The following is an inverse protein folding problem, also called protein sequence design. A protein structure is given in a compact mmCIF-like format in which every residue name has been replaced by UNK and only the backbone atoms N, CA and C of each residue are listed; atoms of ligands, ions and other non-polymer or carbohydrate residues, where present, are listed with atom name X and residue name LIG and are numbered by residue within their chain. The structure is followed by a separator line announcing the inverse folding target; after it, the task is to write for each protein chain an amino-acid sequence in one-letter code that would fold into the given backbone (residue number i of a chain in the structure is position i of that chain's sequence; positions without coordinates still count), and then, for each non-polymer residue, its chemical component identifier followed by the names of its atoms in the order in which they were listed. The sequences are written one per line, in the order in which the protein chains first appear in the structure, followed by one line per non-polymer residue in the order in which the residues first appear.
data_IF_512668972226
#
_entry.id   IF_512668972226
#
_cell.length_a   1.000
_cell.length_b   1.000
_cell.length_c   1.000
_cell.angle_alpha   90.00
_cell.angle_beta   90.00
_cell.angle_gamma   90.00
#
_symmetry.space_group_name_H-M   'P 1'
#
loop_
_entity.id
_entity.type
_entity.pdbx_description
1 polymer ?
#
# COMPACT_ATOMS: atom_id res chain seq x y z
N UNK A 1 5.11 -30.96 -21.73
CA UNK A 1 4.64 -31.26 -22.94
C UNK A 1 3.11 -31.68 -22.96
N UNK A 2 2.34 -31.63 -23.66
CA UNK A 2 0.72 -31.67 -23.86
C UNK A 2 0.39 -33.04 -23.22
N UNK A 3 -0.29 -33.33 -22.64
CA UNK A 3 -1.03 -34.43 -21.88
C UNK A 3 -1.99 -34.88 -23.10
N UNK A 4 -2.61 -34.25 -23.44
CA UNK A 4 -3.83 -34.93 -24.29
C UNK A 4 -3.18 -35.28 -25.77
N UNK A 5 -3.86 -36.67 -26.30
CA UNK A 5 -3.19 -36.74 -27.93
C UNK A 5 -4.33 -37.38 -28.57
N UNK A 6 -5.41 -36.47 -28.78
CA UNK A 6 -6.25 -36.38 -29.55
C UNK A 6 -7.07 -37.54 -29.98
N UNK A 7 -7.90 -37.66 -30.80
CA UNK A 7 -8.72 -39.50 -30.99
C UNK A 7 -8.81 -39.22 -32.27
N UNK A 8 -8.33 -40.85 -32.27
CA UNK A 8 -7.97 -41.55 -33.48
C UNK A 8 -8.32 -41.74 -34.45
N UNK A 9 -10.20 -41.78 -33.96
CA UNK A 9 -11.54 -41.65 -34.68
C UNK A 9 -12.01 -40.67 -35.05
N UNK A 10 -11.45 -39.42 -34.49
CA UNK A 10 -11.83 -38.30 -34.92
C UNK A 10 -10.51 -37.13 -35.46
N UNK A 11 -10.24 -37.17 -36.63
CA UNK A 11 -8.82 -36.37 -37.36
C UNK A 11 -8.25 -34.82 -36.91
N UNK A 12 -9.85 -34.27 -36.99
CA UNK A 12 -9.61 -32.66 -36.44
C UNK A 12 -8.92 -32.68 -34.78
N UNK A 13 -8.82 -33.47 -34.18
CA UNK A 13 -8.35 -33.87 -32.67
C UNK A 13 -7.09 -33.73 -32.80
N UNK A 14 -6.48 -34.04 -33.71
CA UNK A 14 -4.84 -35.23 -33.84
C UNK A 14 -4.01 -33.68 -34.13
N UNK A 15 -4.24 -32.83 -34.63
CA UNK A 15 -3.69 -31.18 -34.66
C UNK A 15 -3.46 -30.82 -33.69
N UNK A 16 -1.98 -30.93 -33.09
CA UNK A 16 -1.42 -30.33 -32.02
C UNK A 16 -1.83 -29.15 -31.82
N UNK A 17 -1.53 -28.24 -32.79
CA UNK A 17 -1.46 -26.37 -32.41
C UNK A 17 -2.93 -25.96 -33.09
N UNK A 18 -3.71 -26.78 -33.35
CA UNK A 18 -5.18 -26.44 -33.94
C UNK A 18 -6.14 -26.65 -32.95
N UNK A 19 -6.11 -26.39 -31.66
CA UNK A 19 -7.19 -26.81 -30.86
C UNK A 19 -8.54 -26.43 -31.05
N UNK A 20 -8.80 -27.43 -30.60
CA UNK A 20 -10.79 -26.95 -31.13
C UNK A 20 -10.96 -26.53 -32.31
N UNK A 21 -10.90 -26.91 -33.42
CA UNK A 21 -10.94 -26.99 -34.26
C UNK A 21 -11.01 -25.20 -35.35
N UNK A 22 -10.13 -24.42 -34.56
CA UNK A 22 -10.32 -23.44 -34.52
C UNK A 22 -11.05 -22.19 -33.75
N UNK A 23 -12.11 -22.98 -32.67
CA UNK A 23 -12.85 -22.61 -31.99
C UNK A 23 -12.82 -22.40 -30.64
N UNK A 24 -11.71 -21.60 -29.92
CA UNK A 24 -11.55 -21.58 -28.91
C UNK A 24 -12.41 -21.09 -27.55
N UNK A 25 -13.49 -20.67 -28.16
CA UNK A 25 -14.42 -20.19 -27.22
C UNK A 25 -15.63 -21.00 -27.07
N UNK A 26 -15.58 -22.16 -27.59
CA UNK A 26 -17.01 -23.26 -28.00
C UNK A 26 -16.27 -24.22 -27.12
N UNK A 27 -15.18 -24.84 -26.96
CA UNK A 27 -14.60 -26.18 -26.62
C UNK A 27 -13.68 -25.71 -25.85
N UNK A 28 -13.51 -26.88 -24.62
CA UNK A 28 -12.59 -26.29 -23.65
C UNK A 28 -11.43 -27.55 -23.48
N UNK A 29 -10.65 -27.34 -23.22
CA UNK A 29 -9.18 -27.99 -22.93
C UNK A 29 -9.50 -29.30 -22.20
N UNK A 30 -9.25 -30.32 -22.97
CA UNK A 30 -9.67 -31.67 -22.61
C UNK A 30 -8.66 -31.96 -20.97
N UNK A 31 -7.45 -31.51 -21.43
CA UNK A 31 -6.07 -32.01 -20.55
C UNK A 31 -6.11 -31.09 -19.25
N UNK A 32 -7.01 -30.06 -19.07
CA UNK A 32 -7.72 -29.53 -18.04
C UNK A 32 -6.60 -28.65 -17.67
N UNK A 33 -5.48 -28.59 -18.38
CA UNK A 33 -4.04 -27.48 -17.78
C UNK A 33 -4.96 -25.76 -17.58
N UNK A 34 -5.56 -25.35 -18.31
CA UNK A 34 -6.70 -24.24 -17.98
C UNK A 34 -6.95 -24.00 -16.82
N UNK A 35 -7.66 -25.11 -15.86
CA UNK A 35 -8.01 -24.90 -14.76
C UNK A 35 -6.97 -25.19 -13.55
N UNK A 36 -5.83 -26.06 -13.81
CA UNK A 36 -4.38 -25.82 -13.35
C UNK A 36 -3.62 -24.22 -13.23
N UNK A 37 -3.65 -24.10 -14.17
CA UNK A 37 -3.39 -22.82 -14.63
C UNK A 37 -3.59 -21.51 -14.13
N UNK A 38 -4.93 -22.08 -13.78
CA UNK A 38 -5.80 -20.83 -12.72
C UNK A 38 -5.39 -20.95 -11.43
N UNK A 39 -5.53 -22.60 -10.67
CA UNK A 39 -5.13 -22.65 -9.56
C UNK A 39 -3.99 -22.15 -9.12
N UNK A 40 -2.71 -22.33 -10.34
CA UNK A 40 -1.36 -22.03 -9.92
C UNK A 40 -1.06 -20.54 -9.64
N UNK A 41 -2.23 -19.79 -10.62
CA UNK A 41 -2.07 -17.99 -10.27
C UNK A 41 -2.33 -17.90 -9.61
N UNK A 42 -3.44 -18.19 -8.64
CA UNK A 42 -3.94 -18.08 -7.57
C UNK A 42 -3.30 -18.15 -6.18
N UNK A 43 -2.54 -19.52 -6.57
CA UNK A 43 -1.42 -19.54 -5.35
C UNK A 43 -0.70 -18.76 -5.34
N UNK A 44 -0.13 -18.29 -6.49
CA UNK A 44 1.56 -17.13 -6.32
C UNK A 44 0.45 -16.18 -5.99
N UNK A 45 -0.70 -15.66 -6.58
CA UNK A 45 -1.15 -14.51 -5.74
C UNK A 45 -1.21 -14.49 -4.59
N UNK A 46 -1.74 -15.53 -3.73
CA UNK A 46 -1.49 -15.31 -2.49
C UNK A 46 -0.39 -15.61 -1.80
N UNK A 47 0.32 -16.46 -2.37
CA UNK A 47 1.91 -15.72 -1.49
C UNK A 47 2.28 -14.62 -2.17
N UNK A 48 2.40 -13.69 -3.18
CA UNK A 48 2.45 -12.19 -3.26
C UNK A 48 1.88 -11.57 -2.47
N UNK A 49 0.39 -11.44 -1.93
CA UNK A 49 0.13 -10.81 -0.79
C UNK A 49 0.83 -11.16 0.72
N UNK A 50 1.29 -12.43 0.89
CA UNK A 50 1.73 -12.86 2.14
C UNK A 50 3.25 -12.00 2.41
N UNK A 51 4.11 -11.83 1.11
CA UNK A 51 5.38 -11.30 1.20
C UNK A 51 4.98 -10.40 0.91
N UNK A 52 4.53 -9.44 0.52
CA UNK A 52 4.27 -7.78 0.48
C UNK A 52 3.61 -7.75 1.48
N UNK A 53 3.04 -7.83 2.72
CA UNK A 53 2.46 -7.57 3.29
C UNK A 53 3.70 -7.84 4.83
N UNK A 54 4.04 -9.13 4.85
CA UNK A 54 5.41 -8.86 5.07
C UNK A 54 6.47 -8.44 5.34
N UNK A 55 6.81 -7.86 4.04
CA UNK A 55 8.25 -6.96 3.64
C UNK A 55 7.20 -5.19 4.83
N UNK A 56 5.75 -4.69 4.13
CA UNK A 56 5.41 -3.94 4.76
C UNK A 56 5.73 -3.19 6.10
N UNK A 57 5.57 -4.45 6.69
CA UNK A 57 4.96 -4.79 8.24
C UNK A 57 6.43 -4.93 8.75
N UNK A 58 7.20 -5.30 8.20
CA UNK A 58 8.92 -5.04 8.56
C UNK A 58 9.24 -4.38 8.69
N UNK A 59 9.14 -3.20 7.82
CA UNK A 59 9.68 -1.60 7.68
C UNK A 59 8.76 -0.87 8.62
N UNK A 60 7.33 -1.45 8.83
CA UNK A 60 6.56 -0.22 9.51
C UNK A 60 7.55 -0.64 11.37
N UNK A 61 7.97 -1.88 11.54
CA UNK A 61 8.46 -2.45 12.56
C UNK A 61 9.75 -1.80 12.80
N UNK A 62 10.46 -1.49 11.70
CA UNK A 62 12.41 -1.21 11.88
C UNK A 62 12.14 0.47 11.66
N UNK A 63 10.97 0.79 11.02
CA UNK A 63 11.00 2.29 11.67
C UNK A 63 10.43 2.91 12.95
N UNK A 64 9.36 2.14 13.64
CA UNK A 64 8.55 2.39 14.69
C UNK A 64 9.79 2.08 16.09
N UNK A 65 10.46 0.76 15.49
CA UNK A 65 12.24 0.98 16.45
C UNK A 65 13.19 2.08 16.44
N UNK A 66 13.16 2.96 15.59
CA UNK A 66 14.24 3.53 14.79
C UNK A 66 13.44 5.43 15.28
N UNK A 67 12.27 5.41 15.13
CA UNK A 67 11.41 6.85 15.59
C UNK A 67 11.56 6.60 17.28
N UNK A 68 11.13 5.46 18.05
CA UNK A 68 11.06 5.72 19.53
C UNK A 68 11.45 4.43 20.25
N UNK A 69 13.02 4.30 19.46
CA UNK A 69 13.79 3.08 19.93
C UNK A 69 14.06 3.76 21.64
N UNK A 70 13.96 2.69 22.39
CA UNK A 70 14.50 1.96 24.11
C UNK A 70 14.67 3.18 25.39
N UNK A 71 13.82 3.89 25.17
CA UNK A 71 13.59 4.78 26.46
C UNK A 71 13.20 3.80 27.92
N UNK A 72 13.80 3.61 29.02
CA UNK A 72 13.87 2.81 30.09
C UNK A 72 12.33 2.97 30.70
N UNK A 73 11.56 2.28 30.53
CA UNK A 73 10.23 2.13 31.03
C UNK A 73 10.25 2.45 32.49
N UNK A 74 10.40 2.30 33.55
CA UNK A 74 10.39 2.55 35.08
C UNK A 74 10.41 3.80 35.27
N UNK A 75 10.71 4.82 34.90
CA UNK A 75 10.47 6.08 34.70
C UNK A 75 9.42 7.42 34.61
N UNK A 76 8.30 7.17 33.97
CA UNK A 76 6.99 8.17 33.88
C UNK A 76 5.90 7.36 33.87
N UNK A 77 5.13 7.41 34.32
CA UNK A 77 4.16 6.86 34.91
C UNK A 77 2.74 8.25 34.17
N UNK A 78 1.80 7.56 33.94
CA UNK A 78 0.83 8.52 33.16
C UNK A 78 0.84 9.21 31.47
N UNK A 79 -0.13 9.14 30.61
CA UNK A 79 -0.38 9.57 29.41
C UNK A 79 0.91 9.54 28.26
N UNK A 80 0.26 8.42 27.10
CA UNK A 80 0.98 7.68 26.18
C UNK A 80 2.44 7.94 26.03
N UNK A 81 3.17 7.15 26.12
CA UNK A 81 4.43 7.45 26.10
C UNK A 81 5.31 6.64 24.83
N UNK A 82 6.76 6.70 24.28
CA UNK A 82 7.08 6.23 23.18
C UNK A 82 7.40 4.45 23.76
N UNK A 83 7.09 4.03 25.14
CA UNK A 83 6.81 2.78 25.94
C UNK A 83 5.52 2.19 25.27
N UNK A 84 4.55 2.74 25.45
CA UNK A 84 3.07 2.48 24.35
C UNK A 84 3.59 1.90 22.82
N UNK A 85 3.81 2.53 22.17
CA UNK A 85 4.33 2.59 20.48
C UNK A 85 5.27 0.98 20.52
N UNK A 86 6.10 0.51 21.50
CA UNK A 86 6.97 -0.12 21.45
C UNK A 86 5.91 -1.92 21.75
N UNK A 87 4.81 -1.83 22.70
CA UNK A 87 4.57 -2.65 22.99
C UNK A 87 3.55 -2.83 21.89
N UNK A 88 2.99 -2.11 20.79
CA UNK A 88 2.26 -1.96 19.15
C UNK A 88 3.40 -2.82 18.77
N UNK A 89 4.49 -2.54 18.39
CA UNK A 89 5.58 -3.32 17.11
C UNK A 89 4.88 -5.00 16.57
N UNK A 90 4.14 -5.77 17.94
CA UNK A 90 4.23 -6.87 17.52
C UNK A 90 2.11 -6.83 16.70
N UNK A 91 1.29 -6.07 17.27
CA UNK A 91 0.12 -6.08 17.06
C UNK A 91 0.02 -5.25 15.61
N UNK A 92 0.69 -4.37 15.29
CA UNK A 92 0.27 -3.91 13.91
C UNK A 92 1.35 -4.74 12.99
N UNK A 93 1.71 -5.48 13.24
CA UNK A 93 2.55 -6.68 11.95
C UNK A 93 1.97 -6.85 11.81
N UNK A 94 1.00 -8.20 12.82
CA UNK A 94 -0.16 -8.64 13.26
C UNK A 94 -1.12 -8.25 11.96
N UNK A 95 -1.85 -6.72 12.48
CA UNK A 95 -3.02 -6.08 11.76
C UNK A 95 -2.70 -6.30 9.88
N UNK A 96 -1.26 -5.32 9.80
CA UNK A 96 -1.10 -5.84 8.31
C UNK A 96 -1.38 -6.91 7.40
N UNK A 97 -0.93 -8.05 8.99
CA UNK A 97 -0.62 -9.19 7.93
C UNK A 97 -2.44 -10.04 8.43
N UNK A 98 -2.89 -9.73 8.97
CA UNK A 98 -4.30 -9.86 9.33
C UNK A 98 -5.30 -9.87 8.09
N UNK A 99 -6.35 -10.42 8.02
CA UNK A 99 -7.58 -9.78 7.44
C UNK A 99 -8.50 -9.84 8.27
N UNK A 100 -8.32 -9.26 10.01
CA UNK A 100 -9.00 -9.27 10.82
C UNK A 100 -9.54 -7.71 10.91
N UNK A 101 -10.72 -7.52 10.58
CA UNK A 101 -11.22 -6.36 10.86
C UNK A 101 -11.67 -5.69 12.52
N UNK A 102 -11.40 -6.36 13.22
CA UNK A 102 -11.07 -6.03 14.59
C UNK A 102 -9.58 -6.07 15.22
N UNK A 103 -8.95 -6.35 14.57
CA UNK A 103 -7.56 -5.98 14.80
C UNK A 103 -7.24 -4.54 15.06
N UNK A 104 -6.36 -4.70 16.16
CA UNK A 104 -6.01 -2.91 17.08
C UNK A 104 -4.43 -3.22 17.08
N UNK A 105 -4.20 -1.95 16.34
CA UNK A 105 -2.81 -1.54 16.21
C UNK A 105 -2.39 -0.88 17.55
N UNK A 106 -1.38 -0.18 18.68
CA UNK A 106 -1.37 0.69 18.81
C UNK A 106 -0.98 2.35 18.70
N UNK A 107 -0.61 2.14 17.21
CA UNK A 107 -1.18 3.63 17.04
C UNK A 107 -1.94 3.05 15.20
N UNK A 108 -3.14 4.04 14.98
CA UNK A 108 -3.78 4.28 13.91
C UNK A 108 -2.81 4.05 12.87
N UNK A 109 -3.41 2.76 11.67
CA UNK A 109 -2.15 2.32 10.75
C UNK A 109 -3.65 3.11 9.10
N UNK A 110 -3.27 3.07 7.78
CA UNK A 110 -3.47 3.44 6.70
C UNK A 110 -2.83 2.50 6.15
N UNK A 111 -3.53 1.49 5.43
CA UNK A 111 -3.29 -0.10 4.32
C UNK A 111 -3.80 0.73 2.52
N UNK A 112 -2.52 1.12 2.33
CA UNK A 112 -3.35 1.46 0.96
C UNK A 112 -2.88 -0.07 -0.44
N UNK A 113 -3.88 -0.29 -1.03
CA UNK A 113 -4.32 -1.32 -1.83
C UNK A 113 -3.67 -1.41 -3.20
N UNK A 114 -4.65 -2.23 -4.07
CA UNK A 114 -4.70 -2.19 -5.50
C UNK A 114 -5.70 -1.75 -5.92
N UNK A 115 -6.59 -1.17 -5.06
CA UNK A 115 -7.92 -0.29 -5.37
C UNK A 115 -7.23 0.94 -5.78
N UNK A 116 -6.60 1.96 -5.08
CA UNK A 116 -5.49 2.97 -5.75
C UNK A 116 -4.19 2.53 -6.04
N UNK A 117 -3.80 1.34 -6.75
CA UNK A 117 -2.58 0.86 -7.53
C UNK A 117 -1.56 1.84 -7.46
N UNK A 118 -1.54 2.95 -8.76
CA UNK A 118 -0.57 3.59 -8.58
C UNK A 118 -0.22 4.54 -7.22
N UNK A 119 -1.47 5.16 -6.19
CA UNK A 119 -0.78 6.02 -4.77
C UNK A 119 0.10 4.81 -4.19
N UNK A 120 -0.34 3.55 -4.40
CA UNK A 120 0.30 2.17 -3.22
C UNK A 120 1.70 2.42 -3.76
N UNK A 121 1.87 1.96 -5.26
CA UNK A 121 2.72 1.79 -5.73
C UNK A 121 4.16 3.26 -5.26
N UNK A 122 3.49 4.31 -6.01
CA UNK A 122 4.21 5.24 -5.55
C UNK A 122 5.15 5.43 -4.00
N UNK A 123 3.99 5.26 -3.02
CA UNK A 123 3.89 4.96 -1.48
C UNK A 123 5.42 3.71 -0.93
N UNK A 124 4.87 2.39 -1.82
CA UNK A 124 5.94 1.14 -2.15
C UNK A 124 7.60 2.04 -2.05
N UNK A 125 7.53 2.91 -3.41
CA UNK A 125 9.08 3.04 -3.94
C UNK A 125 9.54 4.30 -2.98
N UNK A 126 8.70 5.00 -3.21
CA UNK A 126 9.00 6.29 -1.80
C UNK A 126 9.84 5.64 -0.30
N UNK A 127 8.67 4.36 0.27
CA UNK A 127 9.39 3.74 1.37
C UNK A 127 10.81 3.01 1.07
N UNK A 128 10.30 2.02 0.05
CA UNK A 128 11.79 1.45 -0.61
C UNK A 128 13.52 3.00 -0.68
N UNK A 129 12.84 3.70 -1.22
CA UNK A 129 13.57 4.73 -1.23
C UNK A 129 14.40 5.29 0.46
N UNK A 130 13.75 4.93 1.66
CA UNK A 130 14.27 5.26 2.83
C UNK A 130 13.06 6.61 3.17
N UNK A 131 11.96 6.50 2.84
CA UNK A 131 11.45 8.09 3.15
C UNK A 131 10.24 7.24 4.30
N UNK A 132 9.98 7.57 5.70
CA UNK A 132 9.80 7.17 6.91
C UNK A 132 8.27 6.88 6.60
N UNK A 133 7.81 5.29 7.29
CA UNK A 133 6.87 4.88 6.94
C UNK A 133 5.95 5.19 8.17
N UNK A 134 6.52 5.93 8.75
CA UNK A 134 5.19 6.30 10.44
C UNK A 134 5.45 7.91 10.41
N UNK A 135 4.53 8.42 10.38
CA UNK A 135 3.91 10.30 9.88
C UNK A 135 3.18 10.37 10.69
N UNK A 136 3.53 11.71 10.69
CA UNK A 136 3.03 13.02 12.10
C UNK A 136 1.42 13.63 11.60
N UNK A 137 0.63 13.73 11.81
CA UNK A 137 -0.33 14.50 10.71
C UNK A 137 0.14 16.37 11.37
N UNK A 138 -0.01 17.24 10.29
CA UNK A 138 0.16 18.54 10.38
C UNK A 138 -0.90 18.95 9.99
N UNK A 139 -1.07 20.83 9.86
CA UNK A 139 -2.28 21.11 9.37
C UNK A 139 -1.63 21.42 7.57
N UNK A 140 -0.71 21.57 7.57
CA UNK A 140 -0.09 20.91 5.99
C UNK A 140 0.55 22.40 5.60
N UNK A 141 1.38 22.25 3.95
CA UNK A 141 1.58 22.95 3.94
C UNK A 141 0.59 23.86 2.53
N UNK A 142 1.59 24.79 1.73
CA UNK A 142 0.92 25.10 0.58
C UNK A 142 0.54 23.76 -0.22
N UNK A 143 -0.85 23.98 -0.42
CA UNK A 143 -1.25 22.81 -1.79
C UNK A 143 -0.64 23.30 -3.22
N UNK A 144 -0.24 22.00 -3.71
CA UNK A 144 0.38 21.88 -5.03
C UNK A 144 1.95 22.94 -4.56
N UNK A 145 2.18 23.45 -3.72
CA UNK A 145 3.88 23.94 -4.17
C UNK A 145 4.47 23.08 -5.29
N UNK A 146 4.60 22.15 -5.38
CA UNK A 146 5.30 20.89 -6.85
C UNK A 146 5.02 21.45 -8.31
N UNK A 147 4.16 22.36 -8.30
CA UNK A 147 3.52 22.79 -9.72
C UNK A 147 4.29 23.62 -10.56
N UNK A 148 4.87 24.69 -9.50
CA UNK A 148 6.08 25.84 -10.05
C UNK A 148 7.44 25.38 -9.40
N UNK A 149 7.32 23.90 -8.66
CA UNK A 149 9.57 24.04 -8.65
C UNK A 149 9.89 22.39 -8.14
N UNK A 150 8.75 21.97 -8.43
CA UNK A 150 8.94 20.91 -8.99
C UNK A 150 9.15 19.98 -10.15
N UNK A 151 10.39 19.51 -10.81
CA UNK A 151 10.53 19.20 -12.12
C UNK A 151 9.87 17.60 -12.50
N UNK A 152 9.68 17.03 -11.43
CA UNK A 152 8.95 15.91 -11.69
C UNK A 152 7.39 16.07 -11.66
N UNK A 153 6.86 16.97 -11.68
CA UNK A 153 5.45 17.56 -11.86
C UNK A 153 5.11 18.54 -12.66
N UNK A 154 5.84 19.33 -13.17
CA UNK A 154 5.99 20.81 -13.65
C UNK A 154 5.38 20.10 -15.32
N UNK A 155 4.48 20.39 -15.98
CA UNK A 155 3.86 19.94 -17.25
C UNK A 155 4.05 18.42 -17.24
N UNK A 156 3.54 17.50 -16.44
CA UNK A 156 3.59 16.19 -16.15
C UNK A 156 1.81 16.46 -15.96
N UNK A 157 1.42 17.53 -14.70
CA UNK A 157 -0.11 17.43 -14.78
C UNK A 157 -0.99 18.54 -15.22
N UNK A 158 -2.16 18.00 -14.57
CA UNK A 158 -3.43 18.93 -15.30
C UNK A 158 -4.63 18.87 -15.55
N UNK A 159 -5.68 19.49 -16.04
CA UNK A 159 -6.69 19.17 -16.45
C UNK A 159 -6.61 18.06 -17.32
N UNK A 160 -6.16 17.96 -18.18
CA UNK A 160 -6.43 17.06 -19.31
C UNK A 160 -5.09 15.65 -19.54
N UNK A 161 -4.05 15.99 -18.41
CA UNK A 161 -3.22 14.74 -18.62
C UNK A 161 -3.75 13.59 -18.03
N UNK A 162 -5.05 13.35 -17.13
CA UNK A 162 -5.33 12.57 -16.39
C UNK A 162 -4.34 12.52 -15.55
N UNK A 163 -3.29 13.11 -14.56
CA UNK A 163 -2.04 12.64 -13.92
C UNK A 163 -2.46 13.65 -12.50
N UNK A 164 -2.18 13.28 -11.68
CA UNK A 164 -1.90 14.50 -10.18
C UNK A 164 -0.77 14.01 -9.51
N UNK A 165 -0.04 15.51 -9.52
CA UNK A 165 1.22 14.93 -8.69
C UNK A 165 1.12 14.69 -7.34
N UNK A 166 1.31 13.30 -6.87
CA UNK A 166 1.01 12.42 -6.03
C UNK A 166 2.78 13.06 -5.23
N UNK A 167 2.29 12.93 -3.32
CA UNK A 167 3.89 13.37 -2.39
C UNK A 167 3.51 12.50 -1.86
N UNK A 168 5.12 12.10 -1.52
CA UNK A 168 5.03 11.28 -0.26
C UNK A 168 6.28 11.73 0.63
N UNK A 169 6.15 12.00 1.75
CA UNK A 169 5.35 11.63 2.80
C UNK A 169 4.29 13.27 2.55
N UNK A 170 3.26 12.80 2.86
CA UNK A 170 1.96 13.36 2.57
C UNK A 170 2.14 15.25 3.00
N UNK A 171 1.60 16.02 1.87
CA UNK A 171 1.71 17.32 2.63
C UNK A 171 1.32 17.94 3.42
N UNK A 172 0.35 16.46 3.81
CA UNK A 172 -0.81 16.78 5.35
C UNK A 172 0.35 16.26 6.85
N UNK A 173 1.62 16.01 6.49
CA UNK A 173 2.38 15.60 7.81
C UNK A 173 3.38 16.67 7.67
N UNK A 174 3.70 16.60 9.16
CA UNK A 174 5.12 17.05 9.14
C UNK A 174 6.58 16.73 8.47
N UNK A 175 6.79 15.65 7.99
CA UNK A 175 7.94 14.79 7.02
C UNK A 175 7.25 15.22 5.21
N UNK A 176 5.79 15.79 4.94
CA UNK A 176 5.97 16.33 3.86
C UNK A 176 6.41 17.35 3.49
N UNK A 177 6.21 18.08 2.85
CA UNK A 177 5.83 19.69 1.85
C UNK A 177 7.29 20.28 1.51
N UNK A 178 7.28 21.26 0.81
CA UNK A 178 8.85 21.61 -0.01
C UNK A 178 9.73 21.68 1.22
N UNK A 179 9.45 22.27 2.37
CA UNK A 179 10.78 22.03 3.72
C UNK A 179 11.40 20.70 2.99
N UNK A 180 10.82 19.62 3.48
CA UNK A 180 11.61 18.75 3.43
C UNK A 180 11.96 18.11 2.22
N UNK A 181 11.05 18.27 0.79
CA UNK A 181 11.60 17.89 -0.50
C UNK A 181 12.98 18.71 -1.38
N UNK A 182 13.01 19.81 -0.09
CA UNK A 182 14.39 20.59 -0.94
C UNK A 182 15.76 19.41 -0.12
N UNK A 183 15.21 18.64 0.86
CA UNK A 183 16.04 18.22 1.59
C UNK A 183 16.37 16.39 1.41
N UNK A 184 15.52 16.37 -0.15
CA UNK A 184 15.55 14.93 0.05
C UNK A 184 14.82 13.92 0.00
N UNK A 185 13.74 14.72 2.09
CA UNK A 185 12.86 13.84 2.06
C UNK A 185 11.69 13.47 1.78
N UNK A 186 11.09 14.23 0.74
CA UNK A 186 9.47 13.86 0.06
C UNK A 186 10.08 13.30 -1.57
N UNK A 187 9.33 12.15 -1.87
CA UNK A 187 8.95 11.60 -2.86
C UNK A 187 8.30 12.33 -3.92
N UNK A 188 7.94 12.65 -5.28
CA UNK A 188 7.22 13.07 -6.05
C UNK A 188 7.06 12.45 -7.27
N UNK A 189 5.81 11.77 -7.63
CA UNK A 189 5.52 11.09 -8.84
C UNK A 189 3.71 11.35 -9.67
N UNK A 190 3.63 11.98 -10.37
CA UNK A 190 2.86 12.37 -11.58
C UNK A 190 2.01 10.89 -11.87
N UNK A 191 0.54 10.52 -11.18
CA UNK A 191 0.31 9.04 -11.05
C UNK A 191 -1.07 9.62 -11.54
N UNK A 192 -1.92 8.08 -11.73
CA UNK A 192 -3.47 8.25 -12.04
C UNK A 192 -4.19 9.37 -11.23
N UNK A 193 -5.55 10.24 -11.94
CA UNK A 193 -5.74 11.25 -10.91
C UNK A 193 -6.62 10.86 -10.11
N UNK A 194 -7.41 9.51 -10.42
CA UNK A 194 -8.15 8.91 -10.32
C UNK A 194 -8.00 7.57 -9.00
N UNK A 195 -6.63 7.10 -8.90
CA UNK A 195 -6.21 6.44 -8.04
C UNK A 195 -5.69 7.81 -7.11
N UNK A 196 -5.17 8.75 -7.00
CA UNK A 196 -4.35 9.64 -6.09
C UNK A 196 -5.55 10.49 -5.76
N UNK A 197 -6.36 11.19 -5.52
CA UNK A 197 -7.82 11.66 -5.56
C UNK A 197 -8.41 10.35 -4.28
N UNK A 198 -8.54 9.01 -4.43
CA UNK A 198 -9.21 8.16 -4.13
C UNK A 198 -8.61 7.76 -2.77
N UNK A 199 -7.00 7.43 -3.22
CA UNK A 199 -5.79 7.25 -1.86
C UNK A 199 -6.43 8.50 -1.27
N UNK A 200 -6.09 10.16 -1.14
CA UNK A 200 -6.46 11.12 -0.41
C UNK A 200 -7.77 11.10 -0.11
N UNK A 201 -9.03 10.52 -0.48
CA UNK A 201 -10.23 10.58 0.30
C UNK A 201 -9.90 9.55 1.35
N UNK A 202 -9.44 8.40 1.10
CA UNK A 202 -9.16 7.38 1.64
C UNK A 202 -8.15 8.25 3.10
N UNK A 203 -7.21 8.34 3.28
CA UNK A 203 -6.46 9.30 4.06
C UNK A 203 -7.32 10.34 5.04
N UNK A 204 -8.32 10.96 4.09
CA UNK A 204 -8.92 12.14 5.15
C UNK A 204 -9.77 11.69 5.66
N UNK A 205 -10.87 9.91 5.17
CA UNK A 205 -11.89 9.44 6.25
C UNK A 205 -10.93 8.86 7.38
N UNK A 206 -9.82 7.99 6.95
CA UNK A 206 -9.10 7.40 8.26
C UNK A 206 -8.28 8.48 9.29
N UNK A 207 -8.36 9.93 8.93
CA UNK A 207 -8.08 11.13 10.16
C UNK A 207 -8.87 11.42 10.89
N UNK A 208 -10.46 10.87 10.20
CA UNK A 208 -12.18 11.13 10.60
C UNK A 208 -12.19 10.19 12.01
N UNK A 209 -11.98 9.31 11.48
CA UNK A 209 -12.25 7.39 11.81
C UNK A 209 -11.62 7.55 13.11
N UNK A 210 -10.26 7.12 13.12
CA UNK A 210 -9.10 6.72 13.70
C UNK A 210 -8.81 8.19 14.61
N UNK A 211 -9.44 9.60 14.37
CA UNK A 211 -8.95 10.28 15.59
C UNK A 211 -7.91 11.47 15.42
N UNK A 212 -7.54 10.99 14.38
CA UNK A 212 -5.76 10.98 13.86
C UNK A 212 -5.65 12.90 13.75
N UNK A 213 -5.22 13.27 15.30
CA UNK A 213 -5.46 14.91 15.20
C UNK A 213 -4.08 15.56 14.70
N UNK A 214 -4.69 16.52 13.99
CA UNK A 214 -4.08 17.87 13.56
C UNK A 214 -2.53 18.48 14.49
N UNK A 215 -1.47 18.18 14.80
CA UNK A 215 -0.45 18.87 15.57
C UNK A 215 -1.10 18.43 17.14
N UNK A 216 -1.26 17.62 17.21
CA UNK A 216 -1.64 16.84 18.77
C UNK A 216 -0.67 15.85 19.18
N UNK A 217 0.03 16.47 20.17
CA UNK A 217 1.54 15.77 20.34
C UNK A 217 1.22 13.78 20.74
N UNK A 218 -0.33 13.76 21.35
CA UNK A 218 -0.78 12.31 21.19
C UNK A 218 -0.89 11.91 20.42
N UNK A 219 -2.01 12.30 19.37
CA UNK A 219 -3.00 11.69 18.99
C UNK A 219 -2.45 12.22 17.07
N UNK A 220 -1.36 12.84 16.86
CA UNK A 220 -1.01 13.28 15.44
C UNK A 220 -0.38 11.83 14.73
N UNK A 221 0.18 10.77 15.48
CA UNK A 221 1.05 9.73 15.16
C UNK A 221 0.35 8.62 14.38
N UNK A 222 0.76 7.98 13.23
CA UNK A 222 0.29 7.27 12.06
C UNK A 222 0.92 6.55 11.56
N UNK A 223 1.04 5.02 11.01
CA UNK A 223 1.59 4.48 10.46
C UNK A 223 0.99 4.44 8.54
N UNK A 224 1.72 4.22 7.85
CA UNK A 224 1.39 4.13 6.49
C UNK A 224 2.12 2.63 5.94
N UNK A 225 1.22 1.82 5.42
CA UNK A 225 1.93 0.51 4.79
C UNK A 225 1.01 0.80 2.92
N UNK A 226 2.12 0.48 2.10
CA UNK A 226 1.78 0.05 0.75
C UNK A 226 1.79 -1.25 0.83
N UNK A 227 1.01 -2.06 0.30
CA UNK A 227 0.52 -3.22 0.32
C UNK A 227 0.08 -3.76 -1.25
N UNK A 228 0.85 -3.51 -2.04
CA UNK A 228 0.36 -3.18 -3.69
C UNK A 228 -0.80 -4.76 -4.32
N UNK A 229 -0.81 -5.90 -3.62
CA UNK A 229 -1.73 -6.89 -4.04
C UNK A 229 -2.94 -7.20 -2.90
N UNK A 230 -3.11 -6.22 -1.61
CA UNK A 230 -4.34 -6.20 -0.79
C UNK A 230 -5.21 -5.86 -1.72
N UNK A 231 -6.72 -6.58 -2.15
CA UNK A 231 -7.71 -5.59 -2.69
C UNK A 231 -7.72 -4.15 -2.80
N UNK A 232 -7.81 -3.69 -1.41
CA UNK A 232 -8.69 -2.35 -1.59
C UNK A 232 -7.65 -1.95 -0.10
N UNK A 233 -8.17 -0.68 -0.19
CA UNK A 233 -7.08 0.54 1.04
C UNK A 233 -8.13 0.26 2.40
N UNK A 234 -7.69 0.15 3.50
CA UNK A 234 -7.82 0.08 4.51
C UNK A 234 -7.63 0.56 5.75
N UNK A 235 -8.13 1.25 7.06
CA UNK A 235 -7.77 1.87 8.49
C UNK A 235 -7.80 1.05 9.43
N UNK A 236 -6.76 0.72 9.86
CA UNK A 236 -6.95 0.15 11.37
C UNK A 236 -6.93 1.46 12.57
N UNK A 237 -7.37 1.30 13.16
CA UNK A 237 -7.93 2.59 14.23
C UNK A 237 -7.07 1.65 15.21
N UNK A 238 -6.17 2.54 16.06
CA UNK A 238 -5.56 2.11 17.74
C UNK A 238 -6.76 1.71 18.60
N UNK A 239 -6.67 0.24 19.03
CA UNK A 239 -7.61 0.09 20.55
C UNK A 239 -6.69 0.57 22.05
N UNK A 240 -7.97 0.35 22.88
CA UNK A 240 -7.28 0.54 24.01
C UNK A 240 -6.46 -1.46 24.65
#
# INVERSE_FOLDING_TARGET
MDTWRGNNHDPITLHKYLYAGSDPVKYIDPSGNSLMSFSVSNTILGVLVASSAAYAGHQFVSALNTSFGNSDVNSMRRERTAADVQVGTVAANICARSQDENCRASIPLIIFGADVMDATMHIDEAQLSGKPVVLSRSSGGNAGWYRHFAPECIGATGVFSGLDCDEYPFNSTHEGGVGNYLMGGVSLKPINASHNRSAGSSLGAFYNECGVSQNDPNDMWFGVLAIPFTPTTRAVCAGN
#
